data_IF_159453175457
#
_entry.id   IF_159453175457
#
_cell.length_a   1.000
_cell.length_b   1.000
_cell.length_c   1.000
_cell.angle_alpha   90.00
_cell.angle_beta   90.00
_cell.angle_gamma   90.00
#
_symmetry.space_group_name_H-M   'P 1'
#
loop_
_entity.id
_entity.type
_entity.pdbx_description
1 polymer ?
#
# COMPACT_ATOMS: atom_id res chain seq x y z
N UNK A 1 -9.45 17.00 22.49
CA UNK A 1 -9.51 15.75 21.53
C UNK A 1 -8.25 15.96 21.22
N UNK A 2 -7.65 14.20 22.04
CA UNK A 2 -6.42 13.46 21.07
C UNK A 2 -6.83 13.31 19.79
N UNK A 3 -5.72 14.06 18.41
CA UNK A 3 -6.39 13.80 16.99
C UNK A 3 -5.80 12.78 16.97
N UNK A 4 -6.82 11.25 16.60
CA UNK A 4 -6.06 10.27 16.27
C UNK A 4 -5.11 10.18 14.92
N UNK A 5 -3.71 9.31 15.06
CA UNK A 5 -2.86 9.48 13.84
C UNK A 5 -3.67 8.87 12.77
N UNK A 6 -3.84 9.95 11.23
CA UNK A 6 -4.50 9.43 10.16
C UNK A 6 -3.50 9.17 9.05
N UNK A 7 -3.78 8.39 8.04
CA UNK A 7 -2.62 8.23 7.00
C UNK A 7 -3.52 8.34 5.53
N UNK A 8 -3.12 8.98 4.72
CA UNK A 8 -3.09 8.37 3.36
C UNK A 8 -2.16 8.03 2.26
N UNK A 9 -2.42 7.40 1.02
CA UNK A 9 -1.66 7.41 -0.23
C UNK A 9 -1.96 7.89 -1.32
N UNK A 10 -0.84 8.35 -1.87
CA UNK A 10 -1.02 9.00 -3.24
C UNK A 10 0.40 7.85 -4.15
N UNK A 11 -0.72 7.38 -4.90
CA UNK A 11 0.01 6.29 -5.75
C UNK A 11 0.02 7.13 -7.30
N UNK A 12 0.95 7.15 -7.94
CA UNK A 12 1.40 7.52 -9.28
C UNK A 12 1.72 6.57 -10.12
N UNK A 13 1.44 7.24 -10.97
CA UNK A 13 1.75 5.85 -12.55
C UNK A 13 1.10 5.69 -13.35
N UNK A 14 0.93 6.29 -14.34
CA UNK A 14 0.09 5.98 -15.81
C UNK A 14 -0.32 4.71 -15.96
N UNK A 15 1.15 3.91 -15.50
CA UNK A 15 0.85 2.11 -15.76
C UNK A 15 -0.67 1.74 -14.85
N UNK A 16 -0.91 2.46 -13.62
CA UNK A 16 -1.55 1.70 -12.50
C UNK A 16 -2.99 2.33 -13.03
N UNK A 17 -3.22 3.47 -13.83
CA UNK A 17 -4.12 4.11 -14.30
C UNK A 17 -4.73 3.79 -15.58
N UNK A 18 -4.09 2.78 -16.51
CA UNK A 18 -4.43 2.44 -17.88
C UNK A 18 -4.59 0.59 -17.52
N UNK A 19 -4.20 -0.05 -16.27
CA UNK A 19 -4.49 -1.40 -15.97
C UNK A 19 -3.35 -2.10 -15.97
N UNK A 20 -2.60 -1.85 -16.59
CA UNK A 20 -1.10 -2.48 -17.20
C UNK A 20 -0.36 -3.54 -15.73
N UNK A 21 -0.38 -1.97 -14.89
CA UNK A 21 0.18 -2.77 -13.62
C UNK A 21 -1.13 -2.80 -12.65
N UNK A 22 -1.06 -3.67 -11.69
CA UNK A 22 -2.26 -4.06 -10.50
C UNK A 22 -1.29 -3.13 -8.99
N UNK A 23 -1.77 -2.18 -8.80
CA UNK A 23 -1.33 -1.69 -7.23
C UNK A 23 -1.38 -2.46 -6.21
N UNK A 24 -0.47 -3.01 -5.96
CA UNK A 24 -0.25 -3.67 -4.60
C UNK A 24 0.65 -3.31 -3.16
N UNK A 25 1.19 -1.80 -3.50
CA UNK A 25 1.73 -0.62 -2.43
C UNK A 25 1.03 -0.24 -1.54
N UNK A 26 -0.43 -0.17 -1.92
CA UNK A 26 -2.02 0.73 -0.87
C UNK A 26 -2.26 -0.14 -0.35
N UNK A 27 -2.73 -1.98 -1.20
CA UNK A 27 -3.64 -2.71 -0.27
C UNK A 27 -2.47 -3.17 0.84
N UNK A 28 -0.61 -3.42 0.41
CA UNK A 28 -0.10 -3.76 1.76
C UNK A 28 0.15 -2.89 2.50
N UNK A 29 0.42 -1.54 2.24
CA UNK A 29 0.29 -0.38 3.46
C UNK A 29 -0.91 -0.59 4.11
N UNK A 30 -2.25 -0.54 3.87
CA UNK A 30 -3.60 -1.04 4.47
C UNK A 30 -3.39 -1.64 5.40
N UNK A 31 -2.72 -2.96 5.43
CA UNK A 31 -2.86 -4.08 6.02
C UNK A 31 -1.87 -4.01 7.09
N UNK A 32 -0.68 -3.14 6.49
CA UNK A 32 0.80 -2.73 7.52
C UNK A 32 0.35 -1.67 8.69
N UNK A 33 -0.21 -0.63 8.21
CA UNK A 33 -1.11 0.16 8.69
C UNK A 33 -1.75 -0.12 9.47
N UNK A 34 -2.89 -0.94 9.30
CA UNK A 34 -3.88 -1.66 10.35
C UNK A 34 -3.69 -2.19 11.28
N UNK A 35 -2.35 -2.90 11.43
CA UNK A 35 -1.65 -3.57 12.12
C UNK A 35 -1.02 -2.38 13.45
N UNK A 36 -0.76 -1.42 12.85
CA UNK A 36 -0.17 -0.64 13.88
C UNK A 36 -1.36 0.54 14.43
N UNK A 37 -2.74 -0.11 14.03
CA UNK A 37 -3.74 1.02 14.35
C UNK A 37 -3.13 2.33 14.28
N UNK A 38 -3.09 2.39 12.75
CA UNK A 38 -2.83 3.54 11.85
C UNK A 38 -3.75 3.86 10.76
N UNK A 39 -5.48 4.18 10.85
CA UNK A 39 -6.23 4.03 9.56
C UNK A 39 -5.50 4.85 8.69
N UNK A 40 -5.45 4.26 7.34
CA UNK A 40 -5.20 4.26 5.77
C UNK A 40 -6.72 5.10 5.47
N UNK A 41 -7.16 6.05 5.11
CA UNK A 41 -8.43 6.77 5.16
C UNK A 41 -8.42 6.95 3.59
N UNK A 42 -7.77 6.91 2.90
CA UNK A 42 -7.52 7.33 1.58
C UNK A 42 -6.55 6.70 0.81
N UNK A 43 -7.08 6.19 -0.31
CA UNK A 43 -5.82 6.18 -1.66
C UNK A 43 -6.42 6.71 -2.47
N UNK A 44 -5.11 7.37 -3.39
CA UNK A 44 -5.79 8.14 -4.70
C UNK A 44 -4.84 7.48 -5.61
N UNK A 45 -5.26 7.28 -6.67
CA UNK A 45 -4.25 7.49 -8.24
C UNK A 45 -4.23 8.24 -9.13
N UNK A 46 -2.95 8.60 -9.64
CA UNK A 46 -2.92 10.02 -10.30
C UNK A 46 -1.51 9.75 -11.47
N UNK A 47 -2.08 10.48 -12.83
CA UNK A 47 -0.82 10.23 -13.73
C UNK A 47 0.40 10.49 -13.23
N UNK A 48 1.29 10.54 -13.69
CA UNK A 48 2.85 10.66 -13.92
C UNK A 48 2.77 12.33 -14.14
N UNK A 49 2.03 13.24 -13.68
CA UNK A 49 2.13 14.45 -13.91
C UNK A 49 2.10 15.52 -13.01
N UNK A 50 3.00 16.98 -12.73
CA UNK A 50 3.09 17.64 -11.99
C UNK A 50 2.28 18.06 -11.72
N UNK A 51 1.12 18.80 -12.12
CA UNK A 51 -0.03 19.33 -11.49
C UNK A 51 -0.53 18.57 -11.03
N UNK A 52 -1.33 17.16 -11.61
CA UNK A 52 -2.29 16.16 -10.67
C UNK A 52 -1.77 15.98 -9.47
N UNK A 53 -0.16 15.50 -9.63
CA UNK A 53 0.57 15.00 -7.77
C UNK A 53 0.03 16.27 -7.30
N UNK A 54 0.53 17.53 -7.30
CA UNK A 54 -0.15 18.73 -6.53
C UNK A 54 -1.16 18.59 -6.07
N UNK A 55 -2.09 18.82 -7.13
CA UNK A 55 -3.35 18.66 -6.84
C UNK A 55 -3.93 17.76 -5.59
N UNK A 56 -3.14 16.47 -6.31
CA UNK A 56 -3.69 15.47 -5.17
C UNK A 56 -3.06 15.74 -3.39
N UNK A 57 -1.76 15.95 -3.47
CA UNK A 57 -1.24 16.39 -2.46
C UNK A 57 -2.13 17.54 -1.46
N UNK A 58 -2.13 18.64 -2.34
CA UNK A 58 -3.73 19.86 -1.41
C UNK A 58 -4.68 19.23 -1.42
N UNK A 59 -5.02 17.83 -1.90
CA UNK A 59 -6.28 17.30 -1.58
C UNK A 59 -6.29 16.61 0.14
N UNK A 60 -5.18 16.11 -0.11
CA UNK A 60 -4.46 15.36 1.32
C UNK A 60 -4.17 16.35 2.35
N UNK A 61 -3.95 17.31 2.29
CA UNK A 61 -3.19 18.07 3.25
C UNK A 61 -4.75 18.96 3.77
N UNK A 62 -5.53 19.04 2.96
CA UNK A 62 -6.74 19.95 3.72
C UNK A 62 -7.36 18.74 4.36
N UNK A 63 -7.22 17.79 5.24
CA UNK A 63 -7.54 16.60 5.96
C UNK A 63 -7.56 16.82 7.25
N UNK A 64 -7.97 16.58 8.01
CA UNK A 64 -7.70 16.36 9.42
C UNK A 64 -6.48 15.96 9.50
N UNK A 65 -5.57 16.54 10.60
CA UNK A 65 -4.27 16.34 11.34
C UNK A 65 -4.82 15.90 12.72
N UNK A 66 -3.49 15.35 12.65
CA UNK A 66 -2.12 14.59 12.58
C UNK A 66 -2.29 14.11 11.22
N UNK A 67 -1.74 13.69 10.80
CA UNK A 67 -1.49 13.08 9.38
C UNK A 67 -0.36 12.18 8.43
N UNK A 68 0.42 11.21 8.23
CA UNK A 68 1.35 10.87 7.79
C UNK A 68 0.19 10.70 5.99
N UNK A 69 1.04 11.12 4.85
CA UNK A 69 0.60 11.39 3.73
C UNK A 69 2.05 10.66 2.77
N UNK A 70 1.60 9.19 2.19
CA UNK A 70 2.32 8.50 1.47
C UNK A 70 2.55 8.76 0.15
N UNK A 71 3.57 8.84 -0.40
CA UNK A 71 3.39 8.59 -2.05
C UNK A 71 4.07 6.94 -2.34
N UNK A 72 4.11 6.55 -3.55
CA UNK A 72 4.83 5.48 -4.03
C UNK A 72 4.43 5.75 -5.60
N UNK A 73 5.31 5.58 -6.61
CA UNK A 73 6.26 5.81 -7.88
C UNK A 73 6.48 7.30 -8.11
N UNK A 74 7.13 7.12 -9.71
CA UNK A 74 7.35 8.67 -10.13
C UNK A 74 8.61 8.95 -9.11
N UNK A 75 9.54 8.45 -8.71
CA UNK A 75 11.02 8.72 -8.31
C UNK A 75 12.25 8.21 -9.21
N UNK A 76 11.96 7.34 -9.84
CA UNK A 76 13.23 6.55 -10.47
C UNK A 76 14.25 7.89 -11.63
N UNK A 77 14.84 7.58 -12.54
CA UNK A 77 15.88 8.58 -13.50
C UNK A 77 15.14 8.84 -14.18
N UNK A 78 13.53 8.55 -14.97
CA UNK A 78 13.28 8.51 -16.15
C UNK A 78 12.65 10.25 -16.08
N UNK A 79 12.36 10.73 -17.43
CA UNK A 79 11.96 11.98 -17.50
C UNK A 79 10.55 12.18 -16.60
N UNK A 80 9.99 11.80 -17.18
CA UNK A 80 8.20 11.70 -16.57
C UNK A 80 8.41 11.12 -15.00
N UNK A 81 9.49 10.80 -14.20
CA UNK A 81 9.63 10.59 -12.79
C UNK A 81 9.30 12.02 -12.12
N UNK A 82 8.37 12.57 -11.71
CA UNK A 82 8.46 14.07 -11.08
C UNK A 82 8.20 13.87 -9.67
N UNK A 83 7.74 12.86 -8.90
CA UNK A 83 6.95 13.03 -7.40
C UNK A 83 7.87 13.88 -6.77
N UNK A 84 8.85 13.91 -6.77
CA UNK A 84 9.95 14.68 -5.96
C UNK A 84 9.75 16.27 -5.73
N UNK A 85 9.66 16.39 -7.53
CA UNK A 85 9.64 17.57 -7.92
C UNK A 85 8.83 18.52 -7.48
N UNK A 86 7.33 17.63 -7.95
CA UNK A 86 6.27 18.08 -7.59
C UNK A 86 5.84 18.34 -6.03
N UNK A 87 6.34 17.58 -5.07
CA UNK A 87 6.95 18.22 -3.53
C UNK A 87 7.17 19.15 -3.51
N UNK A 88 8.67 19.37 -3.98
CA UNK A 88 9.06 20.49 -4.07
C UNK A 88 8.12 21.64 -4.54
N UNK A 89 7.33 21.82 -5.53
CA UNK A 89 6.42 22.46 -6.18
C UNK A 89 5.34 22.79 -4.83
N UNK A 90 4.86 21.73 -4.48
CA UNK A 90 3.56 21.82 -3.38
C UNK A 90 3.90 22.30 -2.79
N UNK A 91 4.95 22.28 -1.82
CA UNK A 91 5.39 22.84 -0.51
C UNK A 91 6.19 24.58 -0.33
N UNK A 92 6.05 24.76 -2.09
CA UNK A 92 7.53 26.36 -2.65
C UNK A 92 8.51 26.15 -2.02
N UNK A 93 9.07 25.31 -1.85
CA UNK A 93 10.51 24.81 -1.91
C UNK A 93 11.27 24.59 -2.94
N UNK A 94 12.73 24.91 -2.75
CA UNK A 94 13.76 24.15 -3.94
C UNK A 94 13.94 23.04 -3.77
N UNK A 95 14.34 22.25 -4.62
CA UNK A 95 14.68 20.85 -4.66
C UNK A 95 16.12 21.23 -5.01
N UNK A 96 16.90 20.65 -3.89
CA UNK A 96 18.50 20.50 -3.63
C UNK A 96 19.17 19.35 -3.83
N UNK A 97 19.94 19.18 -3.89
CA UNK A 97 21.44 18.09 -4.16
C UNK A 97 21.08 18.04 -2.66
N UNK A 98 20.59 16.42 -1.99
CA UNK A 98 21.03 15.65 -1.01
C UNK A 98 22.12 15.05 -0.17
N UNK A 99 22.80 14.80 0.28
CA UNK A 99 24.35 14.38 0.51
C UNK A 99 23.89 12.97 0.53
N UNK A 100 22.90 12.62 0.98
CA UNK A 100 22.55 11.03 1.60
C UNK A 100 22.51 10.67 0.57
N UNK A 101 21.25 11.00 -0.61
CA UNK A 101 20.67 10.80 -1.75
C UNK A 101 21.93 10.72 -2.59
N UNK A 102 22.94 11.47 -2.73
CA UNK A 102 24.33 11.60 -3.42
C UNK A 102 25.00 10.30 -3.17
N UNK A 103 25.28 9.71 -2.03
CA UNK A 103 26.18 9.27 -1.52
C UNK A 103 25.03 7.50 -2.18
N UNK A 104 23.79 7.32 -2.07
CA UNK A 104 22.78 6.67 -2.35
C UNK A 104 23.58 6.36 -3.87
N UNK A 105 23.10 7.52 -4.91
CA UNK A 105 23.74 7.78 -6.18
C UNK A 105 25.15 6.78 -6.46
N UNK A 106 26.06 7.73 -5.90
CA UNK A 106 27.49 6.95 -6.32
C UNK A 106 27.91 5.33 -5.98
N UNK A 107 26.90 4.55 -4.74
CA UNK A 107 27.10 3.06 -4.53
C UNK A 107 26.00 2.43 -6.14
N UNK A 108 25.39 3.12 -6.39
CA UNK A 108 24.32 2.76 -7.79
C UNK A 108 25.60 2.78 -8.75
N UNK A 109 26.61 3.80 -9.15
CA UNK A 109 27.48 3.94 -10.17
C UNK A 109 28.41 2.75 -9.58
N UNK A 110 28.80 2.95 -8.72
CA UNK A 110 30.31 1.54 -8.32
C UNK A 110 29.58 0.28 -8.63
N UNK A 111 28.67 -0.17 -8.30
CA UNK A 111 27.84 -1.48 -8.21
C UNK A 111 27.57 -2.08 -9.35
N UNK A 112 27.39 -0.71 -10.91
CA UNK A 112 27.31 -0.78 -12.48
C UNK A 112 28.35 -0.88 -12.59
N UNK A 113 29.73 -0.11 -11.84
CA UNK A 113 31.26 -0.52 -12.89
C UNK A 113 31.63 -1.93 -12.18
N UNK A 114 31.40 -2.69 -10.74
CA UNK A 114 31.60 -3.85 -10.89
C UNK A 114 31.60 -4.93 -11.30
N UNK A 115 30.21 -4.57 -11.86
CA UNK A 115 29.24 -5.76 -12.59
C UNK A 115 30.01 -5.40 -14.08
N UNK A 116 30.90 -5.04 -14.22
CA UNK A 116 31.26 -4.76 -15.42
C UNK A 116 30.44 -3.39 -16.73
N UNK A 117 29.79 -2.69 -16.19
CA UNK A 117 28.81 -2.09 -16.79
C UNK A 117 29.89 -0.61 -16.52
N UNK A 118 30.13 -0.22 -17.73
CA UNK A 118 31.07 1.69 -17.70
C UNK A 118 29.42 2.83 -17.69
N UNK A 119 29.73 3.66 -16.61
CA UNK A 119 28.83 4.59 -16.83
C UNK A 119 29.12 6.00 -17.70
N UNK A 120 28.60 5.92 -18.51
CA UNK A 120 29.04 7.58 -19.36
C UNK A 120 28.17 8.46 -18.41
N UNK A 121 28.40 9.84 -19.55
CA UNK A 121 28.04 11.06 -18.97
C UNK A 121 26.19 10.85 -18.86
N UNK A 122 25.67 10.70 -19.55
CA UNK A 122 24.13 10.96 -20.01
C UNK A 122 23.81 10.01 -18.63
N UNK A 123 24.07 8.76 -18.74
CA UNK A 123 23.41 7.91 -17.23
C UNK A 123 23.70 9.08 -15.86
N UNK A 124 25.20 8.95 -15.73
CA UNK A 124 25.39 9.71 -14.66
C UNK A 124 24.84 10.72 -14.81
N UNK A 125 24.21 11.80 -15.17
CA UNK A 125 23.16 12.71 -14.95
C UNK A 125 22.25 12.32 -15.07
N UNK A 126 21.17 11.40 -15.82
CA UNK A 126 20.49 10.83 -14.99
C UNK A 126 20.14 10.30 -13.97
N UNK A 127 21.32 9.67 -13.07
CA UNK A 127 21.32 9.13 -12.21
C UNK A 127 21.58 10.30 -10.87
N UNK A 128 21.70 11.25 -11.39
CA UNK A 128 22.28 12.47 -10.47
C UNK A 128 20.86 13.16 -9.96
N UNK A 129 20.03 12.54 -10.91
CA UNK A 129 18.55 13.66 -10.30
C UNK A 129 17.78 12.89 -9.37
N UNK A 130 18.45 11.97 -8.90
CA UNK A 130 18.14 11.04 -7.87
C UNK A 130 18.63 11.30 -6.87
N UNK A 131 19.76 12.24 -6.84
CA UNK A 131 20.35 12.97 -5.68
C UNK A 131 19.57 14.17 -4.90
N UNK A 132 18.43 14.56 -5.23
CA UNK A 132 17.97 15.70 -5.25
C UNK A 132 17.01 15.37 -4.48
N UNK A 133 16.82 16.17 -2.92
CA UNK A 133 15.28 16.24 -2.47
C UNK A 133 14.81 17.83 -2.68
N UNK A 134 13.28 17.91 -1.85
CA UNK A 134 12.48 19.23 -1.44
C UNK A 134 13.88 19.85 -0.53
N UNK A 135 13.84 20.74 0.03
CA UNK A 135 14.83 21.75 1.07
C UNK A 135 13.72 21.63 1.85
N UNK A 136 14.73 20.89 3.03
CA UNK A 136 14.46 20.60 4.51
C UNK A 136 13.53 19.18 4.41
N UNK A 137 13.82 18.24 3.56
CA UNK A 137 13.28 16.64 3.34
C UNK A 137 14.41 15.70 4.08
N UNK A 138 14.31 14.81 4.84
CA UNK A 138 15.31 13.89 5.51
C UNK A 138 15.10 13.05 4.55
N UNK A 139 15.69 12.40 3.94
CA UNK A 139 16.07 10.84 3.34
C UNK A 139 16.02 10.12 4.11
N UNK A 140 15.38 9.39 3.49
CA UNK A 140 14.33 7.86 4.11
C UNK A 140 15.40 6.86 3.20
N UNK A 141 16.47 6.31 3.62
CA UNK A 141 17.58 5.10 3.57
C UNK A 141 18.13 4.17 4.46
N UNK A 142 18.31 3.16 3.62
CA UNK A 142 18.24 1.76 4.44
C UNK A 142 19.26 1.12 3.71
N UNK A 143 20.22 0.07 4.10
CA UNK A 143 21.27 -0.75 3.78
C UNK A 143 20.78 -1.23 2.11
N UNK A 144 19.11 -1.39 1.98
CA UNK A 144 18.90 -1.85 0.78
C UNK A 144 18.52 -0.90 0.01
N UNK A 145 18.25 0.24 0.53
CA UNK A 145 17.72 1.38 -0.66
C UNK A 145 18.54 2.32 -1.78
N UNK A 146 18.20 1.63 -3.22
CA UNK A 146 18.30 1.96 -3.88
C UNK A 146 17.51 3.06 -4.91
N UNK A 147 16.55 3.20 -3.88
CA UNK A 147 15.59 4.68 -4.49
C UNK A 147 15.87 6.01 -3.78
N UNK A 148 15.36 6.89 -4.09
CA UNK A 148 15.66 8.21 -4.07
C UNK A 148 14.09 9.21 -2.98
N UNK A 149 14.20 8.38 -1.51
CA UNK A 149 13.43 8.51 -0.64
C UNK A 149 13.50 9.45 0.27
N UNK A 150 12.52 10.46 0.07
CA UNK A 150 12.39 11.34 1.63
C UNK A 150 11.33 11.06 2.10
N UNK A 151 11.87 12.15 3.59
CA UNK A 151 10.24 12.70 4.01
C UNK A 151 10.60 14.06 4.91
N UNK A 152 9.27 14.71 4.70
CA UNK A 152 9.34 15.86 5.12
C UNK A 152 8.30 16.50 6.61
N UNK A 153 8.90 16.68 7.08
CA UNK A 153 7.62 16.74 8.73
C UNK A 153 7.71 18.73 8.56
N UNK A 154 5.90 18.54 8.45
CA UNK A 154 5.31 20.01 8.32
C UNK A 154 4.59 20.40 9.49
N UNK A 155 4.62 21.94 9.84
CA UNK A 155 4.40 21.90 11.58
C UNK A 155 4.62 21.13 12.94
N UNK A 156 5.86 20.82 12.34
CA UNK A 156 6.43 19.71 13.16
C UNK A 156 6.05 18.39 13.22
N UNK A 157 5.76 17.82 11.89
CA UNK A 157 5.20 16.77 11.81
C UNK A 157 4.11 15.76 12.67
N UNK A 158 3.89 14.78 12.66
CA UNK A 158 2.58 13.95 13.69
C UNK A 158 3.31 14.15 14.66
N UNK A 159 4.14 14.29 15.43
CA UNK A 159 4.68 14.51 17.16
C UNK A 159 4.40 15.54 17.57
N UNK A 160 3.84 16.34 16.59
CA UNK A 160 3.60 18.02 16.74
C UNK A 160 2.14 18.36 16.31
N UNK A 161 1.25 17.19 16.42
CA UNK A 161 -0.03 17.63 15.20
C UNK A 161 -0.46 17.97 14.14
N UNK A 162 1.16 17.94 13.10
CA UNK A 162 1.57 18.24 12.06
C UNK A 162 1.32 17.15 11.42
N UNK A 163 1.81 17.06 9.64
CA UNK A 163 1.99 16.24 8.92
C UNK A 163 3.56 15.69 8.39
N UNK A 164 3.55 14.46 8.38
CA UNK A 164 4.77 13.94 7.25
C UNK A 164 4.53 13.59 6.07
N UNK A 165 4.52 14.15 5.26
CA UNK A 165 5.43 13.74 3.88
C UNK A 165 5.68 12.82 3.52
N UNK A 166 5.87 11.56 2.90
CA UNK A 166 7.13 10.49 2.81
C UNK A 166 7.02 9.95 1.26
N UNK A 167 7.62 10.08 0.23
CA UNK A 167 8.34 9.72 -0.36
C UNK A 167 8.60 8.79 -0.91
N UNK A 168 8.16 7.83 -1.68
CA UNK A 168 8.19 6.74 -1.57
C UNK A 168 8.52 6.10 -3.02
N UNK A 169 8.95 4.54 -3.61
CA UNK A 169 9.51 4.10 -4.73
C UNK A 169 8.36 3.27 -5.04
N UNK A 170 7.76 3.27 -6.51
CA UNK A 170 6.94 2.47 -6.89
C UNK A 170 7.15 0.78 -6.81
N UNK A 171 8.09 0.44 -6.46
CA UNK A 171 8.78 -1.35 -6.59
C UNK A 171 8.56 -1.95 -5.57
N UNK A 172 7.71 -2.70 -5.16
CA UNK A 172 7.21 -3.42 -3.72
C UNK A 172 8.03 -3.73 -3.13
N UNK A 173 8.74 -4.20 -3.63
CA UNK A 173 10.16 -4.41 -2.49
C UNK A 173 10.44 -3.69 -1.64
N UNK A 174 10.71 -2.55 -2.55
CA UNK A 174 11.75 -1.75 -2.07
C UNK A 174 10.82 -0.26 -0.88
N UNK A 175 9.33 -0.07 -1.61
CA UNK A 175 8.68 0.69 -0.61
C UNK A 175 8.49 -0.27 0.53
N UNK A 176 7.95 -1.41 0.56
CA UNK A 176 7.63 -2.24 1.77
C UNK A 176 8.76 -2.07 2.71
N UNK A 177 9.82 -2.02 2.52
CA UNK A 177 11.08 -2.17 3.20
C UNK A 177 11.57 -0.79 3.82
N UNK A 178 11.02 0.75 3.17
CA UNK A 178 11.41 1.62 3.55
C UNK A 178 10.38 1.94 4.46
N UNK A 179 9.28 1.59 4.20
CA UNK A 179 7.84 1.69 5.25
C UNK A 179 8.29 1.09 6.27
N UNK A 180 8.69 0.01 6.68
CA UNK A 180 9.13 -0.95 7.54
C UNK A 180 10.33 -0.31 8.48
N UNK A 181 11.04 0.53 7.66
CA UNK A 181 12.13 1.27 8.36
C UNK A 181 11.94 2.22 9.34
N UNK A 182 10.18 3.53 8.44
CA UNK A 182 9.81 3.90 9.17
C UNK A 182 9.23 3.75 10.56
N UNK A 183 8.82 2.64 10.65
CA UNK A 183 8.35 1.80 11.87
C UNK A 183 9.21 2.53 13.03
N UNK A 184 9.89 2.36 13.19
CA UNK A 184 11.17 2.49 14.25
C UNK A 184 11.37 3.85 14.43
N UNK A 185 10.99 4.66 12.93
CA UNK A 185 11.29 6.07 13.64
C UNK A 185 10.35 7.02 13.39
N UNK A 186 9.00 6.82 12.93
CA UNK A 186 7.80 7.29 13.00
C UNK A 186 6.39 6.81 13.67
N UNK A 187 6.30 5.46 12.76
CA UNK A 187 5.20 5.02 12.74
C UNK A 187 4.26 4.19 14.46
N UNK A 188 5.46 3.37 14.33
CA UNK A 188 4.97 2.68 15.98
C UNK A 188 4.59 3.38 17.25
N UNK A 189 5.24 4.44 17.42
CA UNK A 189 4.79 4.97 18.39
C UNK A 189 3.84 5.72 18.26
N UNK A 190 3.29 6.40 17.59
CA UNK A 190 2.09 7.20 17.16
C UNK A 190 0.82 6.03 16.64
N UNK A 191 0.91 4.97 16.69
CA UNK A 191 0.18 4.06 16.31
C UNK A 191 -1.31 3.84 18.11
N UNK A 192 -1.83 2.66 17.45
CA UNK A 192 -2.80 2.43 18.70
C UNK A 192 -3.53 1.59 18.44
N UNK A 193 -2.60 0.14 18.19
CA UNK A 193 -2.72 -1.18 17.68
C UNK A 193 -4.58 -1.49 18.34
N UNK A 194 -5.12 -2.19 17.64
CA UNK A 194 -6.18 -2.87 17.67
C UNK A 194 -6.18 -4.14 17.50
N UNK A 195 -7.06 -4.72 18.63
CA UNK A 195 -7.56 -6.25 18.47
C UNK A 195 -8.47 -6.71 17.29
N UNK A 196 -8.21 -7.20 16.42
CA UNK A 196 -9.06 -8.13 15.48
C UNK A 196 -9.59 -9.33 15.70
N UNK A 197 -10.93 -9.63 16.16
CA UNK A 197 -11.55 -10.98 15.37
C UNK A 197 -12.02 -11.44 14.42
N UNK A 198 -12.00 -12.21 13.67
CA UNK A 198 -12.60 -13.09 12.39
C UNK A 198 -13.80 -14.12 12.71
N UNK A 199 -15.26 -14.30 12.30
CA UNK A 199 -16.04 -14.96 12.60
C UNK A 199 -16.46 -15.43 11.06
N UNK A 200 -16.82 -16.49 10.94
CA UNK A 200 -16.87 -16.91 9.86
C UNK A 200 -18.71 -17.47 9.86
N UNK A 201 -19.17 -17.38 9.06
CA UNK A 201 -20.92 -18.20 9.07
C UNK A 201 -21.47 -18.16 7.85
N UNK A 202 -22.13 -19.75 7.75
CA UNK A 202 -22.46 -19.66 6.35
C UNK A 202 -23.83 -18.60 5.75
N UNK A 203 -24.34 -18.20 6.92
CA UNK A 203 -25.59 -17.79 6.26
C UNK A 203 -25.70 -16.25 5.12
N UNK A 204 -26.30 -15.84 4.36
CA UNK A 204 -26.34 -14.60 3.75
C UNK A 204 -26.51 -13.04 5.01
N UNK A 205 -25.54 -12.19 4.38
CA UNK A 205 -25.02 -11.50 5.36
C UNK A 205 -26.56 -10.34 6.11
N UNK A 206 -27.46 -10.67 5.20
CA UNK A 206 -28.94 -9.62 5.69
C UNK A 206 -29.28 -10.51 7.06
N UNK A 207 -28.97 -11.61 7.46
CA UNK A 207 -30.00 -12.58 8.41
C UNK A 207 -29.20 -11.88 9.73
N UNK A 208 -27.56 -11.28 9.68
CA UNK A 208 -27.02 -10.70 10.41
C UNK A 208 -26.85 -9.37 11.15
N UNK A 209 -27.55 -8.67 9.83
CA UNK A 209 -27.85 -7.25 9.73
C UNK A 209 -28.55 -6.34 10.56
N UNK A 210 -29.35 -6.84 11.42
CA UNK A 210 -30.51 -5.92 12.42
C UNK A 210 -29.22 -6.49 13.58
N UNK A 211 -28.74 -7.14 13.61
CA UNK A 211 -27.78 -7.36 15.10
C UNK A 211 -26.36 -6.59 15.07
N UNK A 212 -26.00 -6.82 13.68
CA UNK A 212 -24.80 -5.53 13.24
C UNK A 212 -24.95 -4.61 13.92
N UNK A 213 -26.23 -4.04 12.86
CA UNK A 213 -26.30 -2.21 13.56
C UNK A 213 -26.88 -2.27 14.90
N UNK A 214 -27.74 -3.20 15.30
CA UNK A 214 -27.34 -3.03 16.43
C UNK A 214 -26.22 -2.91 17.64
N UNK A 215 -25.54 -3.62 17.08
CA UNK A 215 -24.04 -3.83 17.80
C UNK A 215 -23.68 -2.45 17.43
N UNK A 216 -23.20 -1.92 16.14
CA UNK A 216 -22.35 -0.63 15.95
C UNK A 216 -23.33 0.60 16.74
N UNK A 217 -24.74 0.68 17.04
CA UNK A 217 -24.89 1.74 17.78
C UNK A 217 -24.99 1.62 19.17
N UNK A 218 -24.71 0.58 19.63
CA UNK A 218 -24.14 0.33 20.90
C UNK A 218 -22.80 0.29 21.48
N UNK A 219 -21.90 -0.12 20.28
CA UNK A 219 -20.46 -0.56 20.63
C UNK A 219 -19.64 0.62 19.58
N UNK A 220 -20.02 1.44 19.29
CA UNK A 220 -19.25 2.52 18.26
C UNK A 220 -17.82 3.02 18.54
N UNK A 221 -17.05 2.33 19.78
CA UNK A 221 -15.79 2.05 20.20
C UNK A 221 -15.23 0.56 19.14
N UNK A 222 -16.52 -0.34 19.09
CA UNK A 222 -16.28 -1.50 17.74
C UNK A 222 -16.53 -1.06 16.66
N UNK A 223 -15.52 -1.18 15.57
CA UNK A 223 -15.79 -1.41 14.55
C UNK A 223 -16.23 -2.83 13.48
N UNK A 224 -17.54 -3.12 12.75
CA UNK A 224 -17.92 -4.24 12.43
C UNK A 224 -17.74 -4.41 10.86
N UNK A 225 -17.10 -5.16 10.10
CA UNK A 225 -17.85 -5.31 9.02
C UNK A 225 -18.15 -6.61 8.83
N UNK A 226 -18.86 -6.69 7.73
CA UNK A 226 -19.30 -7.77 7.37
C UNK A 226 -18.93 -7.99 5.51
N UNK A 227 -18.30 -8.92 4.91
CA UNK A 227 -17.85 -9.32 3.91
C UNK A 227 -18.86 -10.61 3.19
N UNK A 228 -19.23 -10.38 2.06
CA UNK A 228 -19.84 -11.14 1.64
C UNK A 228 -19.07 -12.86 0.81
N UNK A 229 -19.38 -14.23 1.14
CA UNK A 229 -18.93 -15.07 0.15
C UNK A 229 -19.46 -16.11 0.46
N UNK A 230 -18.97 -17.41 -0.18
CA UNK A 230 -19.42 -18.88 0.19
C UNK A 230 -19.80 -18.96 1.59
N UNK A 231 -18.68 -18.44 2.20
CA UNK A 231 -19.28 -18.06 3.52
C UNK A 231 -18.90 -16.40 4.42
N UNK A 232 -19.90 -16.03 4.48
CA UNK A 232 -19.68 -14.89 4.71
C UNK A 232 -18.26 -13.99 6.29
N UNK A 233 -17.81 -13.45 6.28
CA UNK A 233 -16.67 -13.07 6.99
C UNK A 233 -17.10 -11.62 7.88
N UNK A 234 -17.12 -11.85 9.11
CA UNK A 234 -17.50 -10.61 9.95
C UNK A 234 -15.97 -10.49 10.72
N UNK A 235 -15.95 -9.07 10.23
CA UNK A 235 -14.51 -8.67 11.10
C UNK A 235 -14.66 -7.64 12.30
N UNK A 236 -14.07 -7.83 13.08
CA UNK A 236 -14.27 -7.32 14.39
C UNK A 236 -13.32 -6.55 14.95
N UNK A 237 -13.20 -5.17 15.15
CA UNK A 237 -11.87 -4.24 15.83
C UNK A 237 -12.31 -3.50 16.53
N UNK A 238 -10.97 -3.56 17.42
CA UNK A 238 -11.12 -2.99 18.48
C UNK A 238 -10.65 -3.24 20.00
N UNK A 239 -10.71 -2.52 21.21
CA UNK A 239 -9.89 -2.82 22.11
C UNK A 239 -10.71 -4.56 22.36
N UNK A 240 -9.45 -5.52 23.25
CA UNK A 240 -9.78 -6.80 23.39
C UNK A 240 -10.85 -6.81 24.16
N UNK A 241 -11.18 -6.52 24.94
CA UNK A 241 -12.57 -7.00 26.09
C UNK A 241 -13.89 -6.36 25.04
N UNK A 242 -13.67 -5.26 24.55
CA UNK A 242 -14.74 -4.59 23.65
C UNK A 242 -14.88 -5.71 22.91
N UNK A 243 -13.87 -5.95 21.74
CA UNK A 243 -14.22 -7.19 20.57
C UNK A 243 -14.45 -8.64 21.29
N UNK A 244 -14.08 -8.55 22.22
CA UNK A 244 -14.44 -10.43 23.02
C UNK A 244 -15.89 -10.20 23.36
N UNK A 245 -16.54 -8.98 23.84
CA UNK A 245 -17.63 -8.97 24.22
C UNK A 245 -18.77 -9.06 22.67
N UNK A 246 -18.68 -8.55 21.64
CA UNK A 246 -19.05 -8.64 20.67
C UNK A 246 -18.87 -9.57 19.81
N UNK A 247 -17.69 -10.25 19.84
CA UNK A 247 -17.73 -11.43 19.68
C UNK A 247 -18.55 -12.91 19.80
N UNK A 248 -18.55 -12.80 21.29
CA UNK A 248 -19.58 -13.62 21.74
C UNK A 248 -21.07 -13.80 21.70
N UNK A 249 -21.77 -12.33 21.70
CA UNK A 249 -22.76 -12.06 21.07
C UNK A 249 -23.36 -12.53 19.83
N UNK A 250 -22.40 -11.98 18.90
CA UNK A 250 -22.36 -12.94 17.59
C UNK A 250 -22.79 -14.44 17.17
N UNK A 251 -21.47 -14.94 18.01
CA UNK A 251 -21.14 -16.33 17.98
C UNK A 251 -22.32 -16.89 18.59
N UNK A 252 -23.17 -16.52 19.67
CA UNK A 252 -24.37 -16.49 20.22
C UNK A 252 -25.28 -17.12 19.17
N UNK A 253 -26.09 -15.86 18.81
CA UNK A 253 -26.41 -15.69 17.59
C UNK A 253 -26.55 -16.67 16.45
N UNK A 254 -25.22 -16.66 15.95
CA UNK A 254 -25.06 -17.55 14.79
C UNK A 254 -25.26 -19.00 15.20
N UNK A 255 -24.65 -19.90 16.58
CA UNK A 255 -24.79 -20.80 16.85
C UNK A 255 -26.67 -21.15 17.05
N UNK A 256 -27.41 -20.27 17.35
CA UNK A 256 -28.81 -19.72 17.71
C UNK A 256 -29.54 -20.27 16.07
N UNK A 257 -28.86 -19.25 15.11
CA UNK A 257 -29.43 -19.68 14.11
C UNK A 257 -29.11 -21.67 13.45
N UNK A 258 -27.79 -21.82 14.13
CA UNK A 258 -27.44 -22.92 13.51
C UNK A 258 -28.33 -24.37 13.84
N UNK A 259 -29.53 -23.86 14.90
CA UNK A 259 -30.24 -24.98 15.65
C UNK A 259 -31.78 -24.60 14.65
N UNK A 260 -31.87 -23.91 13.89
CA UNK A 260 -33.29 -24.05 13.06
C UNK A 260 -32.96 -24.40 11.50
N UNK A 261 -33.65 -25.05 11.26
CA UNK A 261 -33.33 -26.29 10.18
C UNK A 261 -33.96 -25.22 8.71
N UNK A 262 -34.66 -24.33 8.90
CA UNK A 262 -35.14 -23.34 7.68
C UNK A 262 -33.94 -22.32 7.57
N UNK A 263 -32.82 -22.57 8.70
CA UNK A 263 -31.56 -21.46 8.46
C UNK A 263 -30.48 -22.33 7.47
N UNK A 264 -30.71 -23.83 7.87
CA UNK A 264 -29.65 -24.68 7.38
C UNK A 264 -29.58 -24.88 6.00
N UNK A 265 -31.33 -24.62 5.21
CA UNK A 265 -31.58 -24.56 4.18
C UNK A 265 -31.22 -23.38 3.08
N UNK A 266 -31.25 -22.33 4.00
CA UNK A 266 -31.32 -20.80 3.31
C UNK A 266 -29.77 -20.95 3.50
N UNK A 267 -28.36 -21.36 4.39
CA UNK A 267 -27.43 -21.42 4.48
C UNK A 267 -26.88 -22.31 3.06
N UNK A 268 -27.43 -23.80 3.00
CA UNK A 268 -27.03 -24.43 1.73
C UNK A 268 -27.29 -23.64 0.22
N UNK A 269 -28.52 -22.57 -0.16
CA UNK A 269 -28.96 -22.26 -1.09
C UNK A 269 -28.01 -20.84 -1.01
N UNK A 270 -27.79 -20.40 0.07
CA UNK A 270 -26.70 -19.37 -0.49
C UNK A 270 -25.01 -19.28 -0.83
N UNK A 271 -24.49 -20.49 -0.29
CA UNK A 271 -23.55 -21.32 -0.68
C UNK A 271 -23.38 -21.69 -2.23
N UNK A 272 -24.28 -22.56 -2.63
CA UNK A 272 -24.92 -22.94 -3.94
C UNK A 272 -25.02 -21.78 -5.11
N UNK A 273 -25.38 -20.44 -4.97
CA UNK A 273 -25.63 -19.30 -5.09
C UNK A 273 -24.04 -18.62 -5.63
N UNK A 274 -23.15 -18.69 -4.59
CA UNK A 274 -21.41 -18.17 -4.95
C UNK A 274 -21.03 -19.44 -5.91
N UNK A 275 -21.32 -20.33 -6.20
CA UNK A 275 -20.77 -21.27 -6.73
C UNK A 275 -20.74 -21.17 -8.16
N UNK A 276 -22.00 -21.03 -8.42
CA UNK A 276 -22.15 -20.37 -9.43
C UNK A 276 -21.92 -19.17 -10.66
N UNK A 277 -21.92 -18.22 -9.41
CA UNK A 277 -20.80 -17.32 -9.47
C UNK A 277 -19.87 -16.77 -9.95
N UNK A 278 -19.00 -17.90 -9.07
CA UNK A 278 -17.03 -17.83 -9.19
C UNK A 278 -17.04 -18.74 -10.99
N UNK A 279 -17.84 -19.35 -11.36
CA UNK A 279 -18.02 -19.91 -12.86
C UNK A 279 -17.72 -19.10 -13.93
N UNK A 280 -18.68 -17.57 -13.28
CA UNK A 280 -18.38 -16.46 -14.45
C UNK A 280 -17.41 -15.43 -14.03
N UNK A 281 -16.90 -15.45 -13.06
CA UNK A 281 -15.88 -14.21 -12.81
C UNK A 281 -14.37 -14.99 -12.97
N UNK A 282 -14.37 -16.21 -12.68
CA UNK A 282 -12.83 -16.87 -12.85
C UNK A 282 -12.75 -17.11 -14.44
N UNK A 283 -13.66 -17.24 -15.04
CA UNK A 283 -13.19 -17.36 -16.50
C UNK A 283 -12.66 -16.23 -17.48
N UNK A 284 -12.22 -15.36 -16.06
CA UNK A 284 -11.66 -13.88 -17.06
C UNK A 284 -10.46 -13.49 -16.20
N UNK A 285 -9.91 -14.67 -15.43
CA UNK A 285 -9.01 -14.05 -14.13
C UNK A 285 -7.99 -15.15 -14.34
N UNK A 286 -7.94 -16.20 -15.24
CA UNK A 286 -6.79 -16.86 -14.85
C UNK A 286 -5.52 -17.07 -15.91
N UNK A 287 -5.26 -16.34 -16.86
CA UNK A 287 -4.47 -15.86 -17.79
C UNK A 287 -3.25 -15.46 -17.69
N UNK A 288 -2.89 -14.27 -16.25
CA UNK A 288 -2.06 -13.21 -16.37
C UNK A 288 -1.01 -13.50 -15.02
N UNK A 289 -1.03 -14.18 -14.51
CA UNK A 289 0.05 -14.39 -13.14
C UNK A 289 1.20 -15.02 -13.33
N UNK A 290 1.45 -15.86 -14.63
CA UNK A 290 2.81 -16.28 -14.37
C UNK A 290 3.92 -16.11 -15.73
N UNK A 291 4.12 -14.60 -15.56
CA UNK A 291 5.48 -13.97 -16.69
C UNK A 291 5.90 -12.97 -16.69
N UNK A 292 6.67 -13.28 -15.33
CA UNK A 292 7.72 -12.35 -14.48
C UNK A 292 8.78 -12.96 -13.92
N UNK A 293 9.16 -13.77 -14.57
CA UNK A 293 10.71 -14.43 -14.10
C UNK A 293 11.52 -14.92 -14.87
N UNK A 294 12.24 -14.56 -16.07
CA UNK A 294 13.00 -15.33 -16.98
C UNK A 294 13.72 -14.48 -17.66
N UNK A 295 15.09 -13.63 -16.95
CA UNK A 295 15.65 -12.90 -17.83
C UNK A 295 17.60 -13.72 -17.05
N UNK A 296 17.61 -14.34 -18.96
CA UNK A 296 19.04 -14.63 -19.69
C UNK A 296 19.92 -14.89 -18.76
N UNK A 297 20.08 -16.47 -19.06
CA UNK A 297 21.81 -16.80 -19.06
C UNK A 297 21.75 -17.24 -21.01
N UNK A 298 22.67 -16.39 -22.21
CA UNK A 298 23.02 -16.75 -23.03
C UNK A 298 23.50 -16.89 -23.48
N UNK A 299 24.06 -17.85 -24.93
CA UNK A 299 24.63 -17.92 -26.12
C UNK A 299 25.67 -19.56 -25.40
N UNK A 300 25.10 -20.11 -26.24
CA UNK A 300 26.78 -20.40 -27.40
C UNK A 300 26.61 -21.26 -28.74
N UNK A 301 26.47 -20.38 -30.01
CA UNK A 301 26.94 -20.80 -30.96
C UNK A 301 26.42 -22.01 -31.78
N UNK A 302 25.84 -21.98 -33.06
CA UNK A 302 25.69 -22.92 -34.12
C UNK A 302 26.88 -23.07 -35.58
N UNK A 303 26.88 -24.86 -35.36
CA UNK A 303 27.37 -24.87 -36.32
C UNK A 303 27.22 -26.54 -36.71
N UNK A 304 26.39 -26.33 -37.89
CA UNK A 304 25.76 -26.86 -38.82
C UNK A 304 27.00 -27.98 -39.51
N UNK A 305 27.22 -29.10 -39.62
CA UNK A 305 28.02 -29.62 -41.06
C UNK A 305 27.09 -30.73 -41.79
N UNK A 306 27.33 -30.07 -42.77
CA UNK A 306 26.84 -30.83 -44.14
C UNK A 306 27.41 -32.67 -44.18
N UNK A 307 26.45 -33.07 -45.27
CA UNK A 307 26.56 -34.90 -44.92
C UNK A 307 27.30 -35.24 -46.13
N UNK A 308 27.85 -36.39 -45.67
CA UNK A 308 29.17 -37.40 -46.58
C UNK A 308 29.71 -36.99 -47.07
N UNK A 309 31.18 -37.81 -46.69
CA UNK A 309 32.00 -38.10 -47.46
C UNK A 309 33.27 -38.87 -46.83
#
# INVERSE_FOLDING_TARGET
MSGTLRASIVVVGDEILDGFVRDSNAGWLAGHLHALGIPLDRISVVPDDQAAIVEALGAEFARARPRVVFTSGGIGTTPDDRTMAAVAAFLDVELVEEPALRAMVDRIVARLHERGHEVDDAQRSALGRMARAPRGARPVTGDMASAPSARIDIDGGPADRGVAMIVLPGVPRQFRALVTQLDDTLLADLGSPTHTEELRHPYPESVLTPLLEELARRRPDVRIGSYPGPECVLRIHGDPDAVGAVVDELRARIDALGQDPAMGRLADQWRQGWSATADRWDADADDDNDAADDDGQGDRVGRQPADRG
#
